data_IF_587913747166
#
_entry.id   IF_587913747166
#
_cell.length_a   1.000
_cell.length_b   1.000
_cell.length_c   1.000
_cell.angle_alpha   90.00
_cell.angle_beta   90.00
_cell.angle_gamma   90.00
#
_symmetry.space_group_name_H-M   'P 1'
#
loop_
_entity.id
_entity.type
_entity.pdbx_description
1 polymer ?
#
# COMPACT_ATOMS: atom_id res chain seq x y z
N UNK A 1 -30.02 4.41 -63.90
CA UNK A 1 -29.60 4.05 -62.19
C UNK A 1 -28.71 4.81 -62.03
N UNK A 2 -28.71 5.01 -60.75
CA UNK A 2 -28.95 6.62 -59.42
C UNK A 2 -28.40 5.28 -58.70
N UNK A 3 -26.60 5.87 -58.21
CA UNK A 3 -25.77 5.32 -57.09
C UNK A 3 -25.78 6.22 -56.04
N UNK A 4 -26.89 5.60 -54.79
CA UNK A 4 -26.42 6.59 -53.62
C UNK A 4 -25.49 6.13 -52.57
N UNK A 5 -24.41 7.08 -52.63
CA UNK A 5 -23.39 6.45 -51.46
C UNK A 5 -23.89 7.37 -50.43
N UNK A 6 -24.11 6.17 -49.14
CA UNK A 6 -24.20 6.71 -48.11
C UNK A 6 -22.88 6.99 -46.87
N UNK A 7 -23.23 7.97 -47.18
CA UNK A 7 -21.70 8.49 -46.50
C UNK A 7 -22.29 8.40 -44.89
N UNK A 8 -21.24 6.94 -43.88
CA UNK A 8 -21.37 7.17 -42.62
C UNK A 8 -20.66 7.83 -41.69
N UNK A 9 -21.11 8.96 -41.16
CA UNK A 9 -20.10 10.02 -40.62
C UNK A 9 -20.47 9.43 -39.00
N UNK A 10 -19.18 8.42 -38.59
CA UNK A 10 -18.82 8.06 -37.52
C UNK A 10 -18.61 8.92 -36.70
N UNK A 11 -18.84 9.63 -35.80
CA UNK A 11 -18.23 10.41 -34.16
C UNK A 11 -17.85 9.59 -33.40
N UNK A 12 -16.40 9.61 -33.36
CA UNK A 12 -15.75 8.93 -32.89
C UNK A 12 -15.36 9.48 -31.82
N UNK A 13 -15.84 9.28 -30.40
CA UNK A 13 -15.76 10.00 -29.05
C UNK A 13 -14.52 9.11 -28.62
N UNK A 14 -13.88 11.11 -28.60
CA UNK A 14 -12.11 10.30 -28.06
C UNK A 14 -12.40 10.62 -26.59
N UNK A 15 -12.35 9.41 -26.03
CA UNK A 15 -12.36 9.63 -24.49
C UNK A 15 -11.13 10.19 -24.46
N UNK A 16 -11.35 11.50 -22.97
CA UNK A 16 -10.45 12.29 -22.80
C UNK A 16 -9.29 11.29 -21.81
N UNK A 17 -8.01 10.71 -21.98
CA UNK A 17 -7.28 10.11 -21.78
C UNK A 17 -7.09 10.80 -19.95
N UNK A 18 -7.14 9.79 -19.14
CA UNK A 18 -6.69 10.64 -17.94
C UNK A 18 -5.03 11.01 -17.84
N UNK A 19 -5.30 12.16 -17.16
CA UNK A 19 -4.05 13.09 -17.22
C UNK A 19 -2.67 12.07 -16.98
N UNK A 20 -1.68 11.98 -17.42
CA UNK A 20 -0.78 11.17 -17.01
C UNK A 20 -0.55 11.22 -16.28
N UNK A 21 0.32 10.65 -14.98
CA UNK A 21 0.43 10.80 -13.54
C UNK A 21 2.19 11.70 -13.56
N UNK A 22 1.71 12.46 -12.63
CA UNK A 22 3.13 13.15 -12.19
C UNK A 22 4.07 12.53 -12.31
N UNK A 23 5.60 12.78 -13.07
CA UNK A 23 6.39 12.03 -12.60
C UNK A 23 7.32 11.97 -11.03
N UNK A 24 6.93 10.54 -10.54
CA UNK A 24 8.02 10.03 -9.34
C UNK A 24 9.30 11.41 -9.26
N UNK A 25 9.12 12.14 -8.05
CA UNK A 25 10.43 12.84 -7.64
C UNK A 25 11.19 11.93 -6.96
N UNK A 26 11.21 10.99 -6.35
CA UNK A 26 11.86 10.86 -5.11
C UNK A 26 12.91 9.62 -6.24
N UNK A 27 13.99 9.44 -6.08
CA UNK A 27 15.38 8.52 -6.60
C UNK A 27 15.14 7.33 -5.78
N UNK A 28 15.85 6.24 -6.22
CA UNK A 28 15.81 4.79 -5.58
C UNK A 28 16.99 5.33 -4.59
N UNK A 29 17.52 5.99 -4.34
CA UNK A 29 18.30 6.18 -3.49
C UNK A 29 18.18 6.72 -2.23
N UNK A 30 16.97 7.52 -2.23
CA UNK A 30 16.46 8.30 -1.29
C UNK A 30 15.66 7.29 -0.04
N UNK A 31 15.71 5.95 -0.64
CA UNK A 31 14.97 5.44 0.40
C UNK A 31 15.62 4.17 0.38
N UNK A 32 15.19 3.20 1.41
CA UNK A 32 15.75 1.83 1.85
C UNK A 32 16.59 1.15 0.91
N UNK A 33 18.13 1.07 1.08
CA UNK A 33 18.61 -0.26 0.10
C UNK A 33 18.11 -1.55 0.64
N UNK A 34 18.46 -2.53 -1.00
CA UNK A 34 17.69 -3.85 -0.39
C UNK A 34 18.04 -4.83 0.60
N UNK A 35 19.62 -4.49 1.00
CA UNK A 35 20.09 -4.62 2.29
C UNK A 35 18.79 -4.33 4.09
N UNK A 36 18.75 -3.67 4.02
CA UNK A 36 17.74 -2.80 4.75
C UNK A 36 16.60 -2.84 4.93
N UNK A 37 15.84 -3.13 3.58
CA UNK A 37 14.48 -4.32 3.85
C UNK A 37 15.27 -5.54 3.95
N UNK A 38 15.72 -6.12 3.28
CA UNK A 38 16.25 -7.76 3.50
C UNK A 38 16.31 -8.10 5.48
N UNK A 39 16.99 -7.26 5.72
CA UNK A 39 17.15 -6.98 7.51
C UNK A 39 15.72 -6.61 8.29
N UNK A 40 14.55 -5.68 7.57
CA UNK A 40 13.52 -5.70 8.39
C UNK A 40 12.67 -6.67 8.27
N UNK A 41 12.16 -7.01 6.70
CA UNK A 41 11.66 -8.75 6.79
C UNK A 41 11.90 -9.20 7.68
N UNK A 42 13.28 -9.54 7.97
CA UNK A 42 13.96 -11.20 8.33
C UNK A 42 13.48 -10.46 10.18
N UNK A 43 13.56 -9.36 10.47
CA UNK A 43 12.86 -8.30 12.50
C UNK A 43 11.58 -9.12 12.29
N UNK A 44 10.50 -9.29 11.64
CA UNK A 44 9.27 -9.76 11.39
C UNK A 44 9.24 -11.43 11.98
N UNK A 45 8.27 -11.80 12.84
CA UNK A 45 8.41 -13.22 13.35
C UNK A 45 7.33 -13.42 12.24
N UNK A 46 7.55 -14.96 11.85
CA UNK A 46 6.72 -15.60 10.95
C UNK A 46 5.26 -16.38 11.74
N UNK A 47 4.32 -15.50 11.05
CA UNK A 47 2.93 -16.17 11.57
C UNK A 47 2.60 -16.93 11.25
N UNK A 48 2.74 -18.00 10.15
CA UNK A 48 1.95 -19.42 9.59
C UNK A 48 3.24 -19.98 9.21
N UNK A 49 3.12 -21.05 10.09
CA UNK A 49 4.57 -22.02 9.85
C UNK A 49 4.72 -22.67 8.31
N UNK A 50 6.12 -22.61 8.10
CA UNK A 50 7.29 -23.35 7.20
C UNK A 50 6.55 -22.18 5.90
N UNK A 51 6.33 -20.73 6.17
CA UNK A 51 6.48 -19.56 5.13
C UNK A 51 7.70 -18.85 5.73
N UNK A 52 7.75 -18.20 4.78
CA UNK A 52 8.63 -16.92 4.65
C UNK A 52 8.06 -15.38 4.26
N UNK A 53 8.45 -14.30 4.91
CA UNK A 53 7.88 -13.18 4.50
C UNK A 53 8.31 -12.86 2.69
N UNK A 54 7.53 -12.64 2.27
CA UNK A 54 7.82 -12.16 0.65
C UNK A 54 7.06 -10.38 0.25
N UNK A 55 8.68 -9.72 -0.05
CA UNK A 55 7.30 -8.54 -0.36
C UNK A 55 6.97 -8.29 -1.60
N UNK A 56 5.79 -7.56 -1.57
CA UNK A 56 4.40 -7.69 -2.55
C UNK A 56 4.28 -5.95 -2.94
N UNK A 57 4.46 -4.93 -2.57
CA UNK A 57 4.36 -3.65 -3.10
C UNK A 57 5.58 -2.75 -2.10
N UNK A 58 5.81 -1.62 -2.46
CA UNK A 58 6.31 -0.50 -2.05
C UNK A 58 5.60 0.62 -2.39
N UNK A 59 6.49 1.67 -1.95
CA UNK A 59 6.04 3.36 -1.91
C UNK A 59 6.62 4.37 -0.65
N UNK A 60 6.50 5.29 -1.09
CA UNK A 60 6.45 6.61 0.22
C UNK A 60 5.86 7.43 -0.12
N UNK A 61 6.19 8.52 1.03
CA UNK A 61 5.46 9.90 0.73
C UNK A 61 5.53 10.70 -0.10
N UNK A 62 5.40 11.95 -0.91
CA UNK A 62 5.67 12.79 -2.10
C UNK A 62 6.69 13.48 -1.36
N UNK A 63 7.09 13.80 -0.10
CA UNK A 63 8.71 14.14 0.09
C UNK A 63 10.06 13.50 0.33
N UNK A 64 9.44 12.13 -0.35
CA UNK A 64 10.75 11.23 0.06
C UNK A 64 11.68 11.12 1.17
N UNK A 65 10.64 10.75 1.83
CA UNK A 65 11.69 10.65 3.40
C UNK A 65 10.95 9.32 3.80
N UNK A 66 9.54 9.29 4.05
CA UNK A 66 8.58 8.03 4.67
C UNK A 66 8.39 6.87 3.41
N UNK A 67 9.27 6.05 3.62
CA UNK A 67 8.96 4.38 2.89
C UNK A 67 8.42 3.54 3.65
N UNK A 68 7.39 2.48 2.68
CA UNK A 68 6.88 1.58 3.16
C UNK A 68 7.13 0.53 2.39
N UNK A 69 6.98 -0.81 3.02
CA UNK A 69 7.06 -2.21 1.94
C UNK A 69 6.25 -3.03 2.35
N UNK A 70 5.15 -3.52 2.05
CA UNK A 70 4.19 -4.34 2.18
C UNK A 70 4.72 -5.70 1.95
N UNK A 71 4.31 -7.17 3.34
CA UNK A 71 4.95 -8.37 2.72
C UNK A 71 3.71 -8.78 3.00
N UNK A 72 3.59 -10.38 2.88
CA UNK A 72 2.84 -11.28 2.53
C UNK A 72 3.58 -12.74 2.95
N UNK A 73 3.13 -13.88 3.79
CA UNK A 73 3.55 -14.71 3.92
C UNK A 73 3.46 -15.52 2.40
N UNK A 74 4.78 -16.49 2.18
CA UNK A 74 4.76 -16.93 0.75
C UNK A 74 3.47 -17.96 0.60
N UNK A 75 2.57 -18.65 1.42
CA UNK A 75 1.57 -18.91 1.36
C UNK A 75 0.66 -18.11 2.26
N UNK A 76 -0.30 -17.99 1.37
CA UNK A 76 -1.67 -16.90 2.05
C UNK A 76 -2.59 -16.82 1.36
N UNK A 77 -3.94 -16.60 1.94
CA UNK A 77 -5.07 -16.67 1.65
C UNK A 77 -6.11 -15.35 1.66
N UNK A 78 -7.17 -14.95 1.10
CA UNK A 78 -7.65 -13.36 1.58
C UNK A 78 -7.61 -12.99 3.09
N UNK A 79 -7.50 -13.86 4.04
CA UNK A 79 -7.90 -13.74 4.97
C UNK A 79 -6.58 -13.42 6.02
N UNK A 80 -5.17 -13.88 5.24
CA UNK A 80 -3.45 -14.25 5.89
C UNK A 80 -3.43 -12.72 6.30
N UNK A 81 -2.60 -12.69 7.51
CA UNK A 81 -2.77 -11.68 7.96
C UNK A 81 -0.74 -10.71 6.96
N UNK A 82 -1.18 -9.41 6.84
CA UNK A 82 0.04 -9.12 6.01
C UNK A 82 0.81 -8.11 6.74
N UNK A 83 1.83 -7.34 6.57
CA UNK A 83 2.43 -6.57 7.36
C UNK A 83 2.97 -5.05 6.43
N UNK A 84 2.69 -4.33 7.46
CA UNK A 84 4.04 -3.04 6.60
C UNK A 84 5.04 -2.48 7.79
N UNK A 85 5.78 -2.12 6.89
CA UNK A 85 7.30 -1.83 7.36
C UNK A 85 7.51 -0.75 6.67
N UNK A 86 7.80 0.14 7.48
CA UNK A 86 8.15 1.85 7.45
C UNK A 86 9.79 2.29 7.51
N UNK A 87 10.03 3.01 6.73
CA UNK A 87 11.41 3.53 7.17
C UNK A 87 11.71 5.23 7.09
N UNK A 88 12.66 5.65 7.78
CA UNK A 88 12.81 7.26 7.12
C UNK A 88 14.07 6.99 6.36
N UNK A 89 13.83 7.05 5.17
CA UNK A 89 14.96 7.10 4.31
C UNK A 89 15.91 5.45 4.31
N UNK A 90 17.08 5.15 4.29
CA UNK A 90 17.64 4.07 4.64
C UNK A 90 17.31 3.59 6.46
N UNK A 91 17.05 3.84 7.50
CA UNK A 91 16.26 3.48 8.79
C UNK A 91 15.26 3.13 8.81
N UNK A 92 15.15 1.55 9.39
CA UNK A 92 14.06 1.16 9.76
C UNK A 92 12.97 2.07 10.86
N UNK A 93 12.01 1.91 10.68
CA UNK A 93 11.25 2.42 12.03
C UNK A 93 10.08 1.29 12.13
N UNK A 94 10.11 0.15 11.89
CA UNK A 94 9.51 -1.09 12.56
C UNK A 94 8.19 -0.91 11.98
N UNK A 95 7.28 -2.20 12.12
CA UNK A 95 6.16 -2.31 12.07
C UNK A 95 4.81 -1.37 12.63
N UNK A 96 3.71 -0.64 12.30
CA UNK A 96 2.23 0.17 12.92
C UNK A 96 1.70 -0.77 13.60
N UNK A 97 1.61 -2.01 13.42
CA UNK A 97 1.07 -3.05 14.40
C UNK A 97 1.82 -4.15 15.01
N UNK A 98 1.57 -4.72 16.24
CA UNK A 98 2.76 -5.99 16.58
C UNK A 98 1.93 -6.92 15.64
N UNK A 99 0.95 -7.48 15.47
CA UNK A 99 0.48 -8.11 14.80
C UNK A 99 0.00 -7.65 13.63
N UNK A 100 0.04 -8.92 12.15
CA UNK A 100 0.09 -8.60 10.68
C UNK A 100 -1.71 -8.53 10.92
N UNK A 101 -1.79 -7.75 9.86
CA UNK A 101 -3.46 -8.01 9.83
C UNK A 101 -4.03 -7.97 8.41
N UNK A 102 -5.67 -8.62 7.72
CA UNK A 102 -5.54 -8.91 6.67
C UNK A 102 -6.40 -7.67 5.88
N UNK A 103 -6.78 -7.51 4.62
CA UNK A 103 -7.10 -6.62 4.22
C UNK A 103 -6.21 -5.40 3.96
N UNK A 104 -4.82 -5.07 4.27
CA UNK A 104 -4.72 -3.90 4.32
C UNK A 104 -4.14 -3.35 2.84
N UNK A 105 -4.81 -1.76 2.72
CA UNK A 105 -4.76 -1.46 1.31
C UNK A 105 -3.73 0.13 1.38
N UNK A 106 -2.87 0.31 1.15
CA UNK A 106 -1.80 1.53 1.22
C UNK A 106 -2.54 2.61 0.19
N UNK A 107 -3.23 3.83 0.30
CA UNK A 107 -3.78 4.42 -0.20
C UNK A 107 -2.52 5.78 -0.96
N UNK A 108 -3.17 6.26 -1.56
CA UNK A 108 -2.17 7.39 -2.84
C UNK A 108 -1.43 8.07 -1.65
N UNK A 109 -0.23 8.48 -2.24
CA UNK A 109 0.75 9.10 -1.27
C UNK A 109 0.31 10.72 -0.60
N UNK A 110 0.47 10.99 0.64
CA UNK A 110 0.51 12.69 0.89
C UNK A 110 1.64 13.30 0.80
N UNK A 111 1.64 14.52 1.06
CA UNK A 111 2.99 15.06 0.94
C UNK A 111 4.65 14.67 2.30
N UNK A 112 3.85 14.27 3.49
CA UNK A 112 4.49 13.48 4.61
C UNK A 112 4.56 12.10 5.35
N UNK A 113 3.10 12.02 4.82
CA UNK A 113 2.43 10.94 5.44
C UNK A 113 2.05 9.97 4.55
N UNK A 114 1.81 8.59 4.75
CA UNK A 114 0.94 7.15 4.05
C UNK A 114 -0.03 6.99 4.95
N UNK A 115 -1.19 7.18 4.02
CA UNK A 115 -2.36 6.39 4.39
C UNK A 115 -2.59 5.18 4.44
N UNK A 116 -3.01 4.40 5.29
CA UNK A 116 -3.46 2.95 5.56
C UNK A 116 -4.96 2.70 5.67
N UNK A 117 -5.48 2.00 4.53
CA UNK A 117 -6.92 1.31 5.06
C UNK A 117 -7.03 0.13 5.18
N UNK A 118 -7.40 0.14 6.29
CA UNK A 118 -7.62 -1.36 7.14
C UNK A 118 -8.80 -1.81 6.90
N UNK A 119 -9.22 -2.79 6.89
CA UNK A 119 -10.41 -3.82 6.52
C UNK A 119 -10.82 -4.85 7.80
N UNK A 120 -11.75 -4.75 7.99
CA UNK A 120 -12.31 -6.17 9.08
C UNK A 120 -13.56 -7.01 8.31
N UNK A 121 -14.18 -8.00 8.88
CA UNK A 121 -15.31 -8.87 8.95
C UNK A 121 -16.00 -8.29 9.91
N UNK A 122 -17.26 -8.01 9.89
CA UNK A 122 -18.15 -7.54 10.61
C UNK A 122 -19.18 -8.59 10.74
N UNK A 123 -20.26 -9.31 11.59
CA UNK A 123 -21.09 -10.08 11.67
C UNK A 123 -21.09 -11.21 10.73
N UNK A 124 -22.12 -11.36 9.51
CA UNK A 124 -21.60 -12.80 8.98
C UNK A 124 -21.00 -12.41 7.52
N UNK A 125 -20.13 -11.40 7.68
CA UNK A 125 -18.99 -11.02 6.67
C UNK A 125 -18.51 -12.08 6.06
N UNK A 126 -18.68 -12.60 4.96
CA UNK A 126 -17.50 -13.25 4.16
C UNK A 126 -15.83 -13.67 3.48
N UNK A 127 -15.41 -13.92 4.07
CA UNK A 127 -13.68 -14.24 3.86
C UNK A 127 -13.20 -13.18 2.89
N UNK A 128 -13.80 -13.27 1.70
CA UNK A 128 -13.40 -12.14 0.45
C UNK A 128 -14.36 -10.73 0.59
N UNK A 129 -14.95 -10.55 1.88
CA UNK A 129 -15.82 -9.39 1.53
C UNK A 129 -15.77 -8.67 2.75
N UNK A 130 -15.12 -8.77 3.38
CA UNK A 130 -14.80 -7.41 4.77
C UNK A 130 -15.65 -6.35 4.89
N UNK A 131 -16.97 -5.72 5.43
CA UNK A 131 -17.87 -4.49 5.57
C UNK A 131 -16.97 -3.38 6.68
N UNK A 132 -16.21 -3.72 7.61
CA UNK A 132 -15.43 -3.05 8.35
C UNK A 132 -14.35 -2.29 7.63
N UNK A 133 -14.18 -0.68 8.05
CA UNK A 133 -13.20 -0.01 7.24
C UNK A 133 -13.19 1.31 7.79
N UNK A 134 -11.62 1.40 8.07
CA UNK A 134 -11.14 2.52 8.53
C UNK A 134 -9.85 2.97 7.95
N UNK A 135 -9.70 4.54 8.16
CA UNK A 135 -8.09 5.27 7.57
C UNK A 135 -7.33 5.60 8.72
N UNK A 136 -6.13 5.15 8.40
CA UNK A 136 -5.12 6.31 9.76
C UNK A 136 -3.98 6.68 8.56
N UNK A 137 -3.35 7.81 8.76
CA UNK A 137 -2.76 7.87 8.44
C UNK A 137 -1.08 8.06 9.34
N UNK A 138 -0.64 7.72 8.85
CA UNK A 138 1.55 7.72 9.47
C UNK A 138 2.33 8.22 9.09
N UNK A 139 3.17 9.38 10.08
CA UNK A 139 4.30 9.83 9.86
C UNK A 139 5.37 10.06 10.64
N UNK A 140 6.30 9.94 10.45
CA UNK A 140 7.69 10.56 11.32
C UNK A 140 7.27 11.35 12.35
N UNK A 141 7.36 11.05 13.57
CA UNK A 141 7.37 12.14 14.32
C UNK A 141 8.41 12.89 14.70
N UNK A 142 8.09 13.89 15.99
CA UNK A 142 9.06 14.63 16.24
C UNK A 142 10.62 13.76 17.22
N UNK A 143 10.26 12.52 17.38
CA UNK A 143 11.55 11.50 17.98
C UNK A 143 11.81 11.06 16.86
N UNK A 144 11.60 11.02 15.58
CA UNK A 144 12.35 10.21 14.55
C UNK A 144 11.46 8.98 14.72
N UNK A 145 10.10 8.67 15.16
CA UNK A 145 10.00 7.16 15.31
C UNK A 145 8.33 7.46 14.63
N UNK A 146 8.07 6.26 14.12
CA UNK A 146 6.61 6.27 13.26
C UNK A 146 5.66 6.79 14.42
N UNK A 147 4.84 7.35 13.52
CA UNK A 147 3.58 7.77 14.49
C UNK A 147 2.00 8.20 13.76
N UNK A 148 1.07 7.15 14.33
CA UNK A 148 -0.08 7.01 13.59
C UNK A 148 -0.71 8.46 14.31
N UNK A 149 -1.46 8.83 13.16
CA UNK A 149 -2.79 10.05 13.56
C UNK A 149 -3.92 9.81 13.32
N UNK A 150 -4.27 8.58 14.28
CA UNK A 150 -5.44 8.60 15.08
C UNK A 150 -4.61 6.83 15.51
N UNK A 151 -6.52 6.42 16.04
CA UNK A 151 -6.48 4.90 16.59
C UNK A 151 -6.52 4.03 15.19
N UNK A 152 -5.67 2.87 15.55
CA UNK A 152 -5.33 1.79 14.14
C UNK A 152 -6.99 1.22 14.61
N UNK A 153 -7.71 0.45 13.80
CA UNK A 153 -8.81 -0.19 13.74
C UNK A 153 -8.79 -1.39 13.99
N UNK A 154 -9.47 -1.99 14.93
CA UNK A 154 -10.04 -3.55 15.16
C UNK A 154 -8.45 -3.92 15.72
N UNK A 155 -7.39 -3.35 16.77
CA UNK A 155 -6.52 -3.54 17.48
C UNK A 155 -7.22 -4.81 18.51
#
# INVERSE_FOLDING_TARGET
VILLILLASGCGWKQAGSPPASPDKCKDSDGPSPATVQRAIASVPITVPGTTWVEIARGHAKKCRLYWVQIIPTIASESTGQQLLFFDHNTALGTPTPNPKPYITVLPPSDDAVAVQYQWLKGNDQPCCPTGVGTVKFEIGPDGKLKALGKIPNQ
#
